data_IF_468866659227
#
_entry.id   IF_468866659227
#
_cell.length_a   1.000
_cell.length_b   1.000
_cell.length_c   1.000
_cell.angle_alpha   90.00
_cell.angle_beta   90.00
_cell.angle_gamma   90.00
#
_symmetry.space_group_name_H-M   'P 1'
#
loop_
_entity.id
_entity.type
_entity.pdbx_description
1 polymer ?
#
# COMPACT_ATOMS: atom_id res chain seq x y z
N UNK A 1 2.57 -6.56 -17.90
CA UNK A 1 3.30 -4.95 -17.35
C UNK A 1 4.43 -5.34 -17.59
N UNK A 2 5.25 -4.38 -18.26
CA UNK A 2 6.33 -4.40 -18.60
C UNK A 2 6.81 -2.98 -17.79
N UNK A 3 7.41 -2.82 -16.68
CA UNK A 3 7.93 -1.21 -16.24
C UNK A 3 9.13 -0.57 -17.16
N UNK A 4 8.76 0.59 -17.00
CA UNK A 4 10.56 1.08 -17.44
C UNK A 4 11.72 0.51 -16.97
N UNK A 5 13.10 0.14 -17.55
CA UNK A 5 14.27 -0.36 -16.88
C UNK A 5 14.57 0.19 -15.72
N UNK A 6 14.61 1.74 -15.40
CA UNK A 6 14.81 2.52 -14.56
C UNK A 6 14.19 1.81 -13.31
N UNK A 7 12.51 1.55 -13.38
CA UNK A 7 11.83 1.70 -12.32
C UNK A 7 11.89 -0.42 -11.87
N UNK A 8 12.56 -1.01 -13.34
CA UNK A 8 12.35 -2.19 -12.66
C UNK A 8 13.96 -2.67 -11.97
N UNK A 9 14.85 -1.44 -12.55
CA UNK A 9 16.02 -1.79 -11.13
C UNK A 9 15.80 -0.93 -10.18
N UNK A 10 14.71 -0.33 -9.68
CA UNK A 10 14.41 0.76 -8.42
C UNK A 10 13.73 -0.76 -7.66
N UNK A 11 12.89 -1.30 -8.43
CA UNK A 11 11.86 -2.86 -7.77
C UNK A 11 13.32 -4.00 -7.48
N UNK A 12 13.94 -3.81 -8.09
CA UNK A 12 15.15 -4.98 -8.02
C UNK A 12 15.83 -4.64 -6.52
N UNK A 13 15.97 -3.48 -6.29
CA UNK A 13 16.99 -3.13 -5.55
C UNK A 13 16.68 -2.69 -4.48
N UNK A 14 15.28 -2.62 -4.43
CA UNK A 14 14.02 -2.66 -3.42
C UNK A 14 13.69 -4.08 -2.64
N UNK A 15 13.46 -4.99 -3.66
CA UNK A 15 13.57 -6.31 -3.08
C UNK A 15 14.83 -7.29 -2.51
N UNK A 16 16.07 -6.63 -2.83
CA UNK A 16 17.06 -6.71 -1.85
C UNK A 16 17.45 -6.41 -0.90
N UNK A 17 17.31 -5.26 -0.94
CA UNK A 17 17.51 -4.10 1.17
C UNK A 17 16.04 -4.88 1.65
N UNK A 18 14.79 -4.58 1.25
CA UNK A 18 14.06 -5.11 2.09
C UNK A 18 13.76 -6.34 2.48
N UNK A 19 14.66 -7.63 1.66
CA UNK A 19 14.65 -8.84 1.48
C UNK A 19 12.68 -9.30 1.76
N UNK A 20 12.37 -8.96 0.64
CA UNK A 20 10.61 -8.52 0.13
C UNK A 20 10.65 -9.22 -1.55
N UNK A 21 9.44 -10.28 -1.81
CA UNK A 21 9.15 -10.43 -2.84
C UNK A 21 8.75 -8.86 -3.94
N UNK A 22 8.83 -9.01 -5.52
CA UNK A 22 8.79 -8.23 -6.14
C UNK A 22 7.22 -7.65 -5.95
N UNK A 23 6.39 -9.06 -5.79
CA UNK A 23 5.03 -8.36 -5.80
C UNK A 23 4.18 -8.25 -4.44
N UNK A 24 5.41 -8.42 -3.39
CA UNK A 24 5.18 -7.20 -2.13
C UNK A 24 5.55 -6.57 -2.00
N UNK A 25 6.31 -5.81 -2.09
CA UNK A 25 6.75 -3.91 -2.72
C UNK A 25 5.72 -3.84 -3.79
N UNK A 26 5.48 -4.14 -5.03
CA UNK A 26 4.27 -3.92 -5.32
C UNK A 26 3.24 -3.37 -4.76
N UNK A 27 2.81 -3.97 -3.90
CA UNK A 27 1.46 -4.29 -3.01
C UNK A 27 1.83 -3.24 -1.71
N UNK A 28 2.90 -2.76 -1.34
CA UNK A 28 3.49 -1.93 -0.51
C UNK A 28 3.58 -0.81 -1.03
N UNK A 29 3.89 -0.55 -2.21
CA UNK A 29 3.97 0.96 -2.94
C UNK A 29 2.51 1.55 -3.12
N UNK A 30 1.70 0.70 -3.53
CA UNK A 30 0.46 0.46 -4.22
C UNK A 30 -0.51 0.80 -3.02
N UNK A 31 -0.52 0.31 -1.86
CA UNK A 31 -0.66 0.65 -0.42
C UNK A 31 -1.07 2.37 -0.30
N UNK A 32 0.38 2.10 0.22
CA UNK A 32 0.92 3.56 0.95
C UNK A 32 0.74 4.43 -0.47
N UNK A 33 0.59 4.59 -1.43
CA UNK A 33 -0.10 5.22 -2.34
C UNK A 33 -1.39 5.68 -2.32
N UNK A 34 -2.25 4.65 -1.96
CA UNK A 34 -3.95 4.74 -2.05
C UNK A 34 -4.27 5.48 -0.73
N UNK A 35 -3.35 5.20 0.56
CA UNK A 35 -3.91 5.34 1.60
C UNK A 35 -3.43 7.21 1.83
N UNK A 36 -2.42 7.39 0.84
CA UNK A 36 -2.40 8.76 1.38
C UNK A 36 -2.87 9.77 -0.14
N UNK A 37 -3.54 9.00 -0.76
CA UNK A 37 -4.79 9.86 -1.61
C UNK A 37 -5.78 9.43 -1.07
N UNK A 38 -5.78 8.75 0.27
CA UNK A 38 -7.66 8.76 0.98
C UNK A 38 -8.68 7.85 0.13
N UNK A 39 -7.68 6.75 -0.85
CA UNK A 39 -8.52 5.84 -1.35
C UNK A 39 -8.75 4.52 -0.47
N UNK A 40 -7.58 4.21 0.15
CA UNK A 40 -7.95 3.70 1.34
C UNK A 40 -8.20 4.46 2.70
N UNK A 41 -9.41 4.27 2.73
CA UNK A 41 -9.76 4.81 4.30
C UNK A 41 -8.82 3.57 5.00
N UNK A 42 -7.78 4.41 6.20
CA UNK A 42 -6.90 4.12 7.02
C UNK A 42 -8.51 3.65 7.83
N UNK A 43 -9.09 2.31 8.08
CA UNK A 43 -9.82 1.68 9.03
C UNK A 43 -9.22 2.27 10.30
N UNK A 44 -9.47 3.32 10.66
CA UNK A 44 -9.38 3.84 12.61
C UNK A 44 -10.91 3.31 12.38
N UNK A 45 -10.34 2.01 13.02
CA UNK A 45 -11.84 1.39 14.06
C UNK A 45 -12.20 2.27 14.58
N UNK A 46 -13.03 3.33 14.58
CA UNK A 46 -13.98 4.18 15.61
C UNK A 46 -14.65 2.82 16.00
N UNK A 47 -14.42 2.33 17.01
CA UNK A 47 -14.82 1.43 18.23
C UNK A 47 -15.70 1.96 18.66
N UNK A 48 -17.47 2.40 17.84
CA UNK A 48 -18.53 2.19 18.84
C UNK A 48 -19.10 3.27 19.57
N UNK A 49 -19.49 4.41 18.95
CA UNK A 49 -20.97 5.42 19.74
C UNK A 49 -22.20 5.07 19.12
N UNK A 50 -23.10 4.32 19.87
CA UNK A 50 -24.20 3.61 19.48
C UNK A 50 -25.40 5.28 19.50
N UNK A 51 -25.71 5.17 18.21
CA UNK A 51 -27.31 5.69 18.51
C UNK A 51 -28.55 4.81 17.57
N UNK A 52 -29.08 3.72 18.48
CA UNK A 52 -30.00 3.46 18.70
C UNK A 52 -31.28 4.90 19.19
N UNK A 53 -31.44 5.26 18.02
CA UNK A 53 -32.94 6.16 18.25
C UNK A 53 -33.13 6.72 17.51
N UNK A 54 -34.62 6.82 16.87
CA UNK A 54 -35.78 6.32 17.04
C UNK A 54 -37.01 6.34 16.24
#
# INVERSE_FOLDING_TARGET
MNFDDDVELALALACEELQMTRDEIIRLILREWLEQYGFLSVHELDEGNGDGRG
#
